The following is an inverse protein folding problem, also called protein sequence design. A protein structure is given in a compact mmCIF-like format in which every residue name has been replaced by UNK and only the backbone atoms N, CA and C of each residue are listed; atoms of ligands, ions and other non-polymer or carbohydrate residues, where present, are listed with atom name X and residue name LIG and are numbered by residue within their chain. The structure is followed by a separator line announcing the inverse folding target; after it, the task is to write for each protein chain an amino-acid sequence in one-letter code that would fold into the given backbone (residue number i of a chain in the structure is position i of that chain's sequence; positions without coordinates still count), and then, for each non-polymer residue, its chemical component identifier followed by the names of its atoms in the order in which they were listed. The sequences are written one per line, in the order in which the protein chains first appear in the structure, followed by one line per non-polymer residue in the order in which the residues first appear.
data_IF_151696109641
#
_entry.id   IF_151696109641
#
_cell.length_a   1.000
_cell.length_b   1.000
_cell.length_c   1.000
_cell.angle_alpha   90.00
_cell.angle_beta   90.00
_cell.angle_gamma   90.00
#
_symmetry.space_group_name_H-M   'P 1'
#
loop_
_entity.id
_entity.type
_entity.pdbx_description
1 polymer ?
#
# COMPACT_ATOMS: atom_id res chain seq x y z
N UNK A 1 12.88 -48.56 -1.86
CA UNK A 1 12.93 -48.27 -3.39
C UNK A 1 11.44 -48.56 -3.60
N UNK A 2 10.72 -47.44 -3.76
CA UNK A 2 11.20 -46.17 -4.49
C UNK A 2 10.28 -44.83 -3.53
N UNK A 3 11.15 -43.30 -3.40
CA UNK A 3 10.86 -42.62 -3.04
C UNK A 3 10.16 -41.57 -4.23
N UNK A 4 9.16 -41.32 -4.66
CA UNK A 4 8.95 -40.03 -5.43
C UNK A 4 8.46 -39.09 -4.64
N UNK A 5 10.21 -38.61 -4.73
CA UNK A 5 10.12 -36.91 -4.65
C UNK A 5 9.45 -36.16 -5.78
N UNK A 6 8.00 -35.95 -5.71
CA UNK A 6 7.04 -34.67 -6.67
C UNK A 6 7.90 -33.63 -6.22
N UNK A 7 8.53 -33.56 -7.10
CA UNK A 7 9.00 -31.99 -7.34
C UNK A 7 7.96 -30.59 -7.73
N UNK A 8 6.96 -30.25 -6.46
CA UNK A 8 6.64 -28.94 -6.90
C UNK A 8 7.33 -27.95 -7.69
N UNK A 9 7.02 -27.36 -8.51
CA UNK A 9 7.75 -26.40 -9.20
C UNK A 9 7.84 -25.34 -8.45
N UNK A 10 8.99 -25.06 -7.98
CA UNK A 10 9.38 -23.11 -6.95
C UNK A 10 8.75 -22.51 -8.40
N UNK A 11 7.86 -22.22 -8.43
CA UNK A 11 7.37 -21.18 -9.94
C UNK A 11 7.72 -20.07 -9.18
N UNK A 12 9.11 -19.86 -10.28
CA UNK A 12 9.82 -18.39 -9.76
C UNK A 12 8.85 -17.37 -9.85
N UNK A 13 9.07 -16.35 -8.74
CA UNK A 13 8.29 -15.16 -9.13
C UNK A 13 9.26 -14.03 -9.74
N UNK A 14 8.39 -13.38 -10.29
CA UNK A 14 9.39 -12.93 -11.73
C UNK A 14 10.19 -11.94 -10.91
N UNK A 15 11.67 -11.56 -11.17
CA UNK A 15 12.28 -10.36 -10.93
C UNK A 15 11.76 -9.13 -10.55
N UNK A 16 10.45 -9.06 -11.73
CA UNK A 16 9.57 -7.44 -11.30
C UNK A 16 8.46 -7.49 -10.69
N UNK A 17 8.30 -8.44 -9.87
CA UNK A 17 6.52 -8.96 -9.01
C UNK A 17 7.60 -8.85 -7.89
N UNK A 18 9.51 -9.78 -7.45
CA UNK A 18 10.09 -8.96 -6.70
C UNK A 18 10.92 -7.45 -6.13
N UNK A 19 10.71 -6.70 -7.59
CA UNK A 19 11.35 -5.45 -7.20
C UNK A 19 9.66 -4.83 -6.54
N UNK A 20 8.96 -5.09 -7.08
CA UNK A 20 7.45 -4.05 -6.47
C UNK A 20 7.39 -4.45 -5.63
N UNK A 21 6.86 -5.92 -5.13
CA UNK A 21 6.54 -6.68 -3.48
C UNK A 21 8.11 -5.74 -2.37
N UNK A 22 9.14 -5.36 -2.95
CA UNK A 22 9.99 -4.64 -2.22
C UNK A 22 9.53 -3.22 -2.19
N UNK A 23 9.44 -2.46 -3.42
CA UNK A 23 8.87 -0.64 -3.49
C UNK A 23 8.08 -0.39 -2.96
N UNK A 24 6.96 -0.97 -3.04
CA UNK A 24 5.40 -0.96 -3.13
C UNK A 24 4.90 -1.02 -1.30
N UNK A 25 5.31 -2.27 -0.93
CA UNK A 25 4.89 -2.53 0.31
C UNK A 25 6.30 -1.94 1.34
N UNK A 26 7.11 -1.63 0.92
CA UNK A 26 7.92 -0.70 1.87
C UNK A 26 7.72 0.71 2.21
N UNK A 27 7.12 0.84 1.17
CA UNK A 27 6.34 2.60 0.91
C UNK A 27 5.62 2.57 2.45
N UNK A 28 4.67 1.67 2.19
CA UNK A 28 3.75 1.42 3.47
C UNK A 28 4.28 1.01 4.40
N UNK A 29 5.54 1.03 4.95
CA UNK A 29 6.21 0.03 6.17
C UNK A 29 6.71 1.37 6.63
N UNK A 30 7.05 2.48 5.60
CA UNK A 30 7.94 3.34 6.29
C UNK A 30 6.70 4.64 6.41
N UNK A 31 5.27 4.71 5.77
CA UNK A 31 4.53 5.52 6.43
C UNK A 31 3.56 4.64 7.85
N UNK A 32 3.65 3.42 7.67
CA UNK A 32 3.04 2.85 9.22
C UNK A 32 3.68 3.19 10.33
N UNK A 33 5.39 2.89 10.05
CA UNK A 33 6.24 3.04 11.18
C UNK A 33 6.67 4.93 11.40
N UNK A 34 6.44 5.85 10.54
CA UNK A 34 6.71 7.46 10.60
C UNK A 34 7.99 7.67 10.44
N UNK A 35 9.18 6.78 10.01
CA UNK A 35 10.45 6.80 9.86
C UNK A 35 10.67 6.81 8.68
N UNK A 36 12.02 7.87 8.78
CA UNK A 36 12.74 8.19 7.02
C UNK A 36 13.72 7.15 6.99
N UNK A 37 13.77 5.87 7.10
CA UNK A 37 14.46 4.75 6.53
C UNK A 37 14.55 4.67 4.97
N UNK A 38 15.83 4.41 4.15
CA UNK A 38 15.73 4.01 3.23
C UNK A 38 15.31 2.66 2.57
N UNK A 39 14.92 2.19 2.13
CA UNK A 39 14.96 0.80 1.64
C UNK A 39 16.70 0.50 0.47
N UNK A 40 16.97 -1.09 1.17
CA UNK A 40 17.74 -0.90 0.36
C UNK A 40 17.69 -2.44 -0.29
N UNK A 41 17.22 -3.22 0.06
CA UNK A 41 16.93 -4.64 -0.58
C UNK A 41 15.72 -4.80 0.16
N UNK A 42 15.15 -5.83 -0.99
CA UNK A 42 14.61 -7.24 -0.31
C UNK A 42 15.57 -8.46 0.18
N UNK A 43 15.13 -9.21 1.25
CA UNK A 43 16.12 -10.36 1.58
C UNK A 43 15.15 -11.49 0.88
N UNK A 44 13.95 -11.53 1.59
CA UNK A 44 13.27 -12.45 1.12
C UNK A 44 11.84 -12.46 1.21
N UNK A 45 11.38 -12.95 0.64
CA UNK A 45 9.66 -13.26 1.10
C UNK A 45 8.82 -14.57 0.85
N UNK A 46 7.59 -14.53 1.50
CA UNK A 46 6.78 -15.66 1.33
C UNK A 46 5.44 -15.33 0.94
N UNK A 47 4.79 -15.88 -0.04
CA UNK A 47 3.18 -15.73 -0.38
C UNK A 47 2.94 -16.83 0.09
N UNK A 48 1.65 -16.63 0.27
CA UNK A 48 0.58 -17.71 0.20
C UNK A 48 0.00 -17.93 -1.24
N UNK A 49 -0.18 -18.71 -2.02
CA UNK A 49 -1.19 -19.63 -3.40
C UNK A 49 -2.11 -19.12 -2.95
N UNK A 50 -2.97 -18.33 -2.81
CA UNK A 50 -4.62 -18.56 -2.58
C UNK A 50 -5.01 -17.40 -3.58
N UNK A 51 -6.49 -17.15 -3.83
CA UNK A 51 -6.89 -15.86 -4.64
C UNK A 51 -6.86 -14.92 -4.18
N UNK A 52 -6.51 -14.78 -2.35
CA UNK A 52 -6.41 -13.73 -1.44
C UNK A 52 -4.93 -14.20 -1.24
N UNK A 53 -4.12 -13.07 -1.06
CA UNK A 53 -2.55 -13.78 -0.42
C UNK A 53 -1.74 -13.06 0.79
N UNK A 54 -1.42 -13.68 1.57
CA UNK A 54 -0.82 -13.30 2.63
C UNK A 54 0.98 -13.44 1.93
N UNK A 55 1.17 -12.10 2.26
CA UNK A 55 2.63 -11.76 2.13
C UNK A 55 3.70 -11.53 3.15
N UNK A 56 4.88 -12.32 3.44
CA UNK A 56 5.46 -11.75 4.46
C UNK A 56 7.08 -11.98 4.16
N UNK A 57 7.17 -10.61 4.57
CA UNK A 57 8.38 -9.90 3.91
C UNK A 57 9.84 -9.95 4.82
N UNK A 58 10.96 -9.76 4.43
CA UNK A 58 12.10 -9.52 5.50
C UNK A 58 12.80 -8.13 4.50
N UNK A 59 12.81 -7.16 5.06
CA UNK A 59 13.60 -6.19 3.91
C UNK A 59 14.46 -5.88 4.82
N UNK A 60 15.83 -4.74 4.00
CA UNK A 60 17.25 -4.34 4.27
C UNK A 60 16.37 -2.51 4.32
N UNK A 61 16.68 -2.09 5.44
CA UNK A 61 16.84 -0.49 5.29
C UNK A 61 17.27 0.23 6.16
N UNK A 62 18.34 1.55 5.54
CA UNK A 62 18.94 1.95 6.38
C UNK A 62 18.60 3.46 6.36
N UNK A 63 18.91 4.38 7.59
CA UNK A 63 18.77 5.81 7.99
C UNK A 63 19.45 6.11 7.09
N UNK A 64 19.26 7.22 6.47
CA UNK A 64 20.06 8.34 5.78
C UNK A 64 21.01 8.87 6.87
N UNK A 65 20.14 9.33 8.08
CA UNK A 65 20.32 10.40 8.92
C UNK A 65 21.71 9.96 9.91
N UNK A 66 20.77 8.12 10.53
CA UNK A 66 21.68 7.74 11.83
C UNK A 66 23.08 6.63 10.90
N UNK A 67 23.87 7.14 10.60
CA UNK A 67 25.40 6.14 10.32
C UNK A 67 24.89 4.60 8.83
N UNK A 68 25.80 4.35 7.99
CA UNK A 68 25.18 3.95 7.50
C UNK A 68 24.71 2.01 7.27
N UNK A 69 24.04 2.05 8.72
CA UNK A 69 24.07 0.96 9.81
C UNK A 69 22.39 0.37 8.53
N UNK A 70 22.73 -0.68 8.20
CA UNK A 70 21.18 -0.83 7.36
C UNK A 70 20.75 -2.23 8.75
N UNK A 71 19.51 -1.67 8.66
CA UNK A 71 18.76 -2.42 9.70
C UNK A 71 18.04 -3.45 8.88
N UNK A 72 17.00 -4.74 9.59
CA UNK A 72 16.41 -5.75 8.92
C UNK A 72 14.84 -5.36 9.76
N UNK A 73 14.19 -5.10 8.26
CA UNK A 73 12.70 -5.11 8.89
C UNK A 73 11.86 -6.52 8.53
N UNK A 74 10.79 -6.91 9.44
CA UNK A 74 9.89 -7.97 9.09
C UNK A 74 8.40 -7.50 8.79
N UNK A 75 8.04 -7.44 8.09
CA UNK A 75 6.31 -7.14 7.08
C UNK A 75 5.72 -8.04 7.35
N UNK A 76 4.46 -8.30 7.10
CA UNK A 76 3.09 -8.81 7.25
C UNK A 76 2.24 -7.68 6.44
N UNK A 77 1.91 -8.81 5.61
CA UNK A 77 0.86 -7.53 4.33
C UNK A 77 -0.90 -9.31 4.10
N UNK A 78 -1.86 -8.61 4.21
CA UNK A 78 -2.62 -10.15 4.00
C UNK A 78 -3.68 -9.31 3.63
N UNK A 79 -3.94 -9.12 2.48
CA UNK A 79 -4.57 -9.53 1.39
C UNK A 79 -6.48 -9.79 2.27
N UNK A 80 -7.40 -9.08 1.51
CA UNK A 80 -8.72 -9.42 2.00
C UNK A 80 -9.73 -9.56 1.14
N UNK A 81 -9.32 -9.27 -0.33
CA UNK A 81 -10.43 -9.60 -1.07
C UNK A 81 -9.33 -9.37 -2.24
N UNK A 82 -10.11 -10.19 -3.55
CA UNK A 82 -9.78 -9.94 -4.80
C UNK A 82 -10.18 -9.34 -6.08
N UNK A 83 -9.64 -8.12 -6.61
CA UNK A 83 -9.95 -7.80 -7.52
C UNK A 83 -10.46 -6.15 -6.94
N UNK A 84 -9.83 -5.81 -6.04
CA UNK A 84 -9.85 -4.33 -5.17
C UNK A 84 -8.61 -4.16 -4.46
N UNK A 85 -8.67 -2.92 -4.07
CA UNK A 85 -7.23 -2.80 -3.02
C UNK A 85 -8.12 -2.67 -1.48
N UNK A 86 -7.73 -3.84 -1.05
CA UNK A 86 -8.33 -4.64 0.28
C UNK A 86 -7.21 -5.15 1.03
N UNK A 87 -6.43 -4.92 1.21
CA UNK A 87 -5.42 -5.44 2.51
C UNK A 87 -5.28 -4.73 3.68
N UNK A 88 -4.18 -5.24 4.67
CA UNK A 88 -3.90 -5.00 5.98
C UNK A 88 -2.64 -5.58 6.02
N UNK A 89 -1.58 -4.06 6.72
CA UNK A 89 -0.55 -4.52 6.97
C UNK A 89 -0.45 -4.49 8.47
N UNK A 90 0.26 -6.01 8.84
CA UNK A 90 -0.22 -6.20 10.39
C UNK A 90 1.25 -6.50 11.00
N UNK A 91 2.15 -6.30 10.30
CA UNK A 91 3.64 -6.03 11.24
C UNK A 91 4.06 -5.47 10.22
N UNK A 92 4.86 -4.23 10.50
CA UNK A 92 6.13 -3.71 10.01
C UNK A 92 7.23 -3.01 10.36
N UNK A 93 7.66 -3.70 11.76
CA UNK A 93 8.82 -3.78 12.51
C UNK A 93 10.20 -3.84 11.94
N UNK A 94 11.09 -3.15 13.18
CA UNK A 94 12.71 -3.90 12.90
C UNK A 94 12.56 -5.49 13.65
N UNK A 95 13.07 -5.83 13.08
CA UNK A 95 13.65 -7.66 13.62
C UNK A 95 14.41 -7.14 14.60
N UNK A 96 14.13 -7.45 15.45
CA UNK A 96 15.23 -7.80 17.01
C UNK A 96 16.08 -8.63 16.33
N UNK A 97 17.42 -8.22 16.77
CA UNK A 97 18.43 -9.41 16.71
C UNK A 97 19.07 -10.19 18.05
N UNK A 98 18.51 -11.33 17.88
CA UNK A 98 18.33 -12.51 18.90
C UNK A 98 20.06 -11.80 19.92
N UNK A 99 19.62 -11.75 20.71
CA UNK A 99 20.27 -11.21 22.16
C UNK A 99 19.87 -12.26 23.02
N UNK A 100 20.46 -13.23 22.82
CA UNK A 100 20.47 -14.42 23.85
C UNK A 100 19.91 -15.39 24.04
N UNK A 101 20.04 -16.36 23.92
CA UNK A 101 19.30 -17.68 23.96
C UNK A 101 18.11 -18.02 25.29
N UNK A 102 17.37 -17.40 25.51
CA UNK A 102 16.40 -17.46 26.75
C UNK A 102 15.32 -17.53 26.60
N UNK A 103 14.35 -18.50 26.59
CA UNK A 103 13.25 -18.89 26.88
C UNK A 103 11.98 -17.72 26.43
N UNK A 104 11.75 -16.98 25.46
CA UNK A 104 10.05 -16.81 25.39
C UNK A 104 9.95 -17.76 23.87
N UNK A 105 8.67 -18.63 23.94
CA UNK A 105 8.33 -18.81 22.84
C UNK A 105 7.27 -18.00 21.88
N UNK A 106 7.94 -18.36 20.89
CA UNK A 106 7.24 -17.44 19.62
C UNK A 106 5.82 -17.28 19.37
N UNK A 107 5.22 -16.35 20.51
CA UNK A 107 4.13 -15.65 20.21
C UNK A 107 3.63 -15.46 18.96
N UNK A 108 3.31 -16.20 17.77
CA UNK A 108 2.32 -15.64 17.17
C UNK A 108 1.50 -14.37 16.99
N UNK A 109 2.31 -12.78 17.01
CA UNK A 109 1.56 -11.40 17.25
C UNK A 109 0.48 -11.90 16.46
N UNK A 110 -0.56 -11.53 16.96
CA UNK A 110 -2.15 -11.67 16.24
C UNK A 110 -2.35 -9.81 16.35
N UNK A 111 -2.44 -9.15 15.37
CA UNK A 111 -2.63 -8.07 15.02
C UNK A 111 -4.16 -7.84 15.19
N UNK A 112 -3.94 -6.79 16.19
CA UNK A 112 -5.10 -6.22 17.43
C UNK A 112 -5.50 -4.96 17.14
N UNK A 113 -5.74 -4.93 15.80
CA UNK A 113 -6.90 -3.07 15.65
C UNK A 113 -8.17 -3.72 15.86
N UNK A 114 -8.35 -3.34 16.83
CA UNK A 114 -10.26 -3.65 17.38
C UNK A 114 -10.98 -2.77 16.21
N UNK A 115 -12.13 -3.48 15.95
CA UNK A 115 -12.94 -2.73 14.39
C UNK A 115 -13.89 -1.70 15.47
N UNK A 116 -13.63 -1.54 16.64
CA UNK A 116 -14.73 -0.70 17.46
C UNK A 116 -13.77 0.75 17.40
N UNK A 117 -12.60 1.09 17.09
CA UNK A 117 -11.65 2.19 17.24
C UNK A 117 -11.21 2.62 15.72
N UNK A 118 -11.41 2.22 14.88
CA UNK A 118 -11.19 2.51 13.60
C UNK A 118 -12.17 3.65 13.25
N UNK A 119 -11.95 4.86 12.51
CA UNK A 119 -12.51 5.92 11.59
C UNK A 119 -12.68 5.27 10.06
N UNK A 120 -13.96 6.16 9.99
CA UNK A 120 -13.96 5.20 8.45
C UNK A 120 -14.77 3.54 8.91
N UNK A 121 -15.28 3.46 9.44
CA UNK A 121 -16.10 1.69 9.78
C UNK A 121 -16.86 1.86 8.46
N UNK A 122 -16.89 0.51 7.58
CA UNK A 122 -18.47 0.57 6.43
C UNK A 122 -18.09 0.17 5.18
N UNK A 123 -19.02 0.64 4.55
CA UNK A 123 -18.21 0.76 2.75
C UNK A 123 -17.74 1.74 2.67
N UNK A 124 -17.42 1.70 1.08
CA UNK A 124 -16.18 3.37 0.66
C UNK A 124 -17.49 4.34 0.19
N UNK A 125 -17.39 5.53 0.23
CA UNK A 125 -18.20 6.30 0.03
C UNK A 125 -18.15 6.69 -1.62
N UNK A 126 -19.36 7.03 -1.66
CA UNK A 126 -19.39 7.90 -3.01
C UNK A 126 -18.66 8.61 -3.65
N UNK A 127 -18.21 8.69 -4.99
CA UNK A 127 -17.55 9.89 -5.35
C UNK A 127 -18.48 11.32 -4.83
N UNK A 128 -18.03 12.42 -4.38
CA UNK A 128 -18.20 13.51 -3.95
C UNK A 128 -18.87 14.64 -5.38
N UNK A 129 -20.19 15.24 -5.09
CA UNK A 129 -20.41 15.72 -6.12
C UNK A 129 -19.61 17.04 -6.66
N UNK A 130 -19.72 18.04 -7.70
CA UNK A 130 -19.05 19.15 -7.74
C UNK A 130 -19.28 20.25 -6.53
N UNK A 131 -20.74 20.41 -6.07
CA UNK A 131 -20.89 21.21 -5.25
C UNK A 131 -20.50 20.56 -3.64
N UNK A 132 -20.04 19.65 -3.29
CA UNK A 132 -19.56 18.79 -1.83
C UNK A 132 -17.80 19.17 -2.22
N UNK A 133 -17.25 18.91 -3.39
CA UNK A 133 -15.66 19.52 -3.15
C UNK A 133 -15.05 20.62 -3.45
N UNK A 134 -16.24 21.54 -3.31
CA UNK A 134 -15.83 22.93 -3.37
C UNK A 134 -16.17 23.50 -1.22
N UNK A 135 -16.51 21.98 -0.84
CA UNK A 135 -16.58 22.49 1.01
C UNK A 135 -15.61 22.01 1.34
N UNK A 136 -14.43 23.10 1.59
CA UNK A 136 -13.16 23.40 2.13
C UNK A 136 -13.20 23.04 3.80
N UNK A 137 -14.69 22.55 4.29
CA UNK A 137 -14.69 22.60 5.52
C UNK A 137 -14.02 20.87 5.46
N UNK A 138 -14.84 20.61 4.72
CA UNK A 138 -15.07 18.70 4.29
C UNK A 138 -14.12 17.97 3.48
N UNK A 139 -13.31 19.16 2.53
CA UNK A 139 -12.72 18.34 1.95
C UNK A 139 -11.38 19.24 1.30
N UNK A 140 -10.23 18.77 1.16
CA UNK A 140 -8.90 19.41 1.07
C UNK A 140 -8.91 19.10 0.02
N UNK A 141 -8.37 19.85 -0.87
CA UNK A 141 -7.99 20.11 -2.82
C UNK A 141 -6.76 20.23 -2.40
N UNK A 142 -6.01 18.75 -2.58
CA UNK A 142 -4.49 19.11 -2.77
C UNK A 142 -3.64 19.47 -3.77
N UNK A 143 -2.34 20.25 -3.42
CA UNK A 143 -1.91 20.74 -4.61
C UNK A 143 -0.80 20.22 -5.30
N UNK A 144 -0.45 20.88 -6.35
CA UNK A 144 0.33 19.56 -7.31
C UNK A 144 1.62 19.70 -6.97
N UNK A 145 1.85 20.57 -6.36
CA UNK A 145 3.58 20.37 -5.79
C UNK A 145 3.28 19.70 -4.49
N UNK A 146 2.51 19.44 -3.78
CA UNK A 146 2.10 18.69 -2.59
C UNK A 146 2.04 16.76 -2.92
N UNK A 147 1.51 17.05 -3.62
CA UNK A 147 1.05 15.45 -4.17
C UNK A 147 2.33 14.66 -4.98
N UNK A 148 3.12 15.61 -5.90
CA UNK A 148 4.44 14.91 -6.08
C UNK A 148 5.10 15.26 -5.02
N UNK A 149 5.20 15.78 -3.77
CA UNK A 149 5.95 15.54 -2.74
C UNK A 149 5.44 14.44 -1.93
N UNK A 150 4.41 14.17 -1.96
CA UNK A 150 3.93 13.19 -1.35
C UNK A 150 3.49 12.15 -2.38
N UNK A 151 4.76 10.96 -2.13
CA UNK A 151 4.92 10.01 -2.61
C UNK A 151 3.91 8.83 -2.39
N UNK A 152 3.18 8.71 -0.97
CA UNK A 152 1.96 8.00 -1.49
C UNK A 152 1.27 8.18 -1.80
N UNK A 153 0.57 8.56 -2.55
CA UNK A 153 -0.67 8.90 -3.12
C UNK A 153 -0.76 8.16 -4.41
N UNK A 154 0.68 8.65 -4.92
CA UNK A 154 1.09 7.42 -6.51
C UNK A 154 1.02 5.91 -5.93
N UNK A 155 1.82 6.09 -5.39
CA UNK A 155 1.41 4.38 -4.64
C UNK A 155 -0.06 3.59 -4.56
N UNK A 156 -0.65 4.63 -3.36
CA UNK A 156 -2.01 4.42 -3.33
C UNK A 156 -2.90 3.85 -5.29
N UNK A 157 -2.43 4.85 -5.90
CA UNK A 157 -3.03 4.57 -7.50
C UNK A 157 -2.79 3.41 -7.77
N UNK A 158 -1.31 2.97 -7.90
CA UNK A 158 -0.63 2.18 -8.45
C UNK A 158 -1.36 0.35 -7.77
N UNK A 159 -1.21 0.34 -6.68
CA UNK A 159 -1.77 -0.44 -5.99
C UNK A 159 -3.25 -1.17 -5.87
N UNK A 160 -4.27 0.22 -6.35
CA UNK A 160 -5.60 0.34 -7.04
C UNK A 160 -5.46 -0.45 -8.28
N UNK A 161 -5.04 -0.20 -9.59
CA UNK A 161 -4.37 -0.63 -10.36
C UNK A 161 -4.14 -2.03 -10.40
N UNK A 162 -3.32 -2.23 -9.70
CA UNK A 162 -2.65 -3.79 -9.01
C UNK A 162 -3.70 -4.62 -8.81
N UNK A 163 -4.82 -3.98 -7.84
CA UNK A 163 -5.64 -4.95 -7.32
C UNK A 163 -6.35 -5.56 -8.07
N UNK A 164 -6.58 -4.70 -9.23
CA UNK A 164 -7.65 -4.86 -10.45
C UNK A 164 -7.31 -5.93 -11.07
N UNK A 165 -6.18 -5.64 -11.53
CA UNK A 165 -5.22 -6.73 -12.71
C UNK A 165 -3.90 -6.71 -12.06
N UNK A 166 -3.71 -8.06 -11.87
CA UNK A 166 -2.32 -8.46 -11.29
C UNK A 166 -1.80 -8.59 -12.41
N UNK A 167 -1.85 -8.67 -14.10
CA UNK A 167 -1.37 -9.32 -14.80
C UNK A 167 -0.43 -7.76 -15.52
N UNK A 168 -1.18 -6.69 -15.47
CA UNK A 168 -0.82 -5.10 -15.68
C UNK A 168 0.23 -4.54 -15.79
N UNK A 169 0.91 -4.94 -14.64
CA UNK A 169 2.56 -5.12 -13.88
C UNK A 169 3.54 -5.21 -14.44
N UNK A 170 3.94 -6.36 -15.84
CA UNK A 170 5.03 -6.21 -16.47
C UNK A 170 5.63 -4.94 -17.09
N UNK A 171 5.08 -3.80 -17.18
CA UNK A 171 5.01 -2.64 -18.25
C UNK A 171 5.54 -1.43 -17.29
N UNK A 172 6.25 -0.79 -16.78
CA UNK A 172 6.74 0.49 -16.55
C UNK A 172 5.47 1.75 -16.68
N UNK A 173 3.98 1.52 -16.28
CA UNK A 173 2.67 1.94 -16.36
C UNK A 173 3.03 3.37 -15.62
N UNK A 174 3.83 3.19 -14.42
CA UNK A 174 4.01 4.51 -13.40
C UNK A 174 4.55 5.85 -13.95
N UNK A 175 5.39 5.83 -15.32
CA UNK A 175 5.89 6.58 -16.57
C UNK A 175 4.51 6.97 -16.99
N UNK A 176 3.32 6.59 -17.08
CA UNK A 176 2.50 7.25 -18.01
C UNK A 176 1.40 7.41 -17.23
N UNK A 177 1.53 7.13 -16.11
CA UNK A 177 0.06 7.46 -15.24
C UNK A 177 0.52 9.20 -14.94
N UNK A 178 -0.83 9.38 -15.67
CA UNK A 178 -0.93 11.30 -15.19
C UNK A 178 -2.07 11.24 -14.38
N UNK A 179 -1.58 12.03 -12.71
CA UNK A 179 -2.37 12.23 -11.81
C UNK A 179 -3.23 13.96 -12.45
N UNK A 180 -4.11 14.05 -12.54
CA UNK A 180 -5.60 15.19 -12.80
C UNK A 180 -5.68 15.79 -11.47
N UNK A 181 -6.17 15.18 -10.38
CA UNK A 181 -6.89 15.94 -9.23
C UNK A 181 -6.64 14.79 -8.46
N UNK A 182 -6.48 15.44 -6.98
CA UNK A 182 -6.30 14.65 -5.82
C UNK A 182 -6.88 15.30 -4.66
N UNK A 183 -8.19 14.74 -3.92
CA UNK A 183 -9.17 15.44 -3.10
C UNK A 183 -9.03 14.72 -1.62
N UNK A 184 -8.91 14.66 -0.15
CA UNK A 184 -8.53 13.95 0.89
C UNK A 184 -9.61 14.46 1.61
N UNK A 185 -10.35 13.79 2.37
CA UNK A 185 -11.39 13.53 3.55
C UNK A 185 -11.16 12.81 4.51
N UNK A 186 -10.77 13.64 5.84
CA UNK A 186 -10.12 13.51 7.07
C UNK A 186 -11.63 13.29 8.65
N UNK A 187 -11.93 12.66 9.13
CA UNK A 187 -12.59 12.52 10.01
C UNK A 187 -12.54 13.47 10.72
N UNK A 188 -13.66 14.56 11.48
CA UNK A 188 -13.69 15.41 11.57
C UNK A 188 -13.22 16.33 12.96
N UNK A 189 -12.40 15.66 13.96
CA UNK A 189 -11.61 15.98 14.86
C UNK A 189 -10.32 16.12 14.57
N UNK A 190 -9.62 16.26 12.92
CA UNK A 190 -8.70 16.62 12.79
C UNK A 190 -9.15 18.04 11.92
N UNK A 191 -9.92 19.24 12.90
CA UNK A 191 -10.11 20.00 12.46
C UNK A 191 -9.25 21.39 12.41
N UNK A 192 -8.85 21.35 10.82
CA UNK A 192 -8.61 22.35 9.86
C UNK A 192 -8.64 21.78 8.66
N UNK A 193 -8.78 22.78 7.35
CA UNK A 193 -8.60 21.87 6.40
C UNK A 193 -6.90 23.11 6.16
N UNK A 194 -6.26 22.05 6.65
CA UNK A 194 -4.77 22.48 6.23
C UNK A 194 -3.76 21.20 5.57
N UNK A 195 -2.54 21.71 5.24
CA UNK A 195 -1.43 20.75 5.12
C UNK A 195 -1.59 19.55 6.03
N UNK A 196 -1.90 19.24 7.29
CA UNK A 196 -1.54 18.63 7.81
C UNK A 196 -3.15 17.36 7.82
N UNK A 197 -3.71 17.79 6.73
CA UNK A 197 -4.39 16.49 6.69
C UNK A 197 -4.16 15.45 5.66
N UNK A 198 -2.65 15.67 4.56
CA UNK A 198 -2.10 14.83 4.54
C UNK A 198 -1.41 13.91 4.79
N UNK A 199 -0.70 14.17 6.31
CA UNK A 199 -0.60 13.41 7.84
C UNK A 199 -1.42 12.87 7.87
N UNK A 200 -3.08 12.94 8.06
CA UNK A 200 -3.89 12.71 9.18
C UNK A 200 -3.53 10.98 8.86
N UNK A 201 -4.01 9.91 9.95
CA UNK A 201 -3.93 8.86 10.03
C UNK A 201 -4.87 8.05 9.56
N UNK A 202 -6.35 8.54 9.13
CA UNK A 202 -7.45 7.87 8.33
C UNK A 202 -7.78 8.98 7.72
N UNK A 203 -8.01 8.52 6.56
CA UNK A 203 -8.37 9.39 5.41
C UNK A 203 -8.86 8.78 4.36
N UNK A 204 -10.34 9.14 3.74
CA UNK A 204 -10.60 8.86 2.33
C UNK A 204 -9.75 9.76 0.91
N UNK A 205 -9.15 9.17 0.53
CA UNK A 205 -8.38 10.01 -0.91
C UNK A 205 -8.94 9.63 -2.41
N UNK A 206 -9.40 10.48 -2.61
CA UNK A 206 -10.12 10.65 -3.78
C UNK A 206 -9.06 10.85 -5.14
N UNK A 207 -9.06 10.71 -6.31
CA UNK A 207 -7.65 9.96 -6.93
C UNK A 207 -8.17 10.30 -8.37
N UNK A 208 -7.95 11.37 -8.99
CA UNK A 208 -9.07 11.27 -10.44
C UNK A 208 -7.00 11.49 -11.17
N UNK A 209 -7.23 10.56 -12.24
CA UNK A 209 -5.90 10.26 -13.43
C UNK A 209 -6.31 9.86 -14.76
N UNK A 210 -5.36 9.62 -15.58
CA UNK A 210 -5.38 9.42 -17.28
C UNK A 210 -3.89 8.52 -17.05
N UNK A 211 -4.02 7.75 -18.73
CA UNK A 211 -3.12 7.35 -19.36
C UNK A 211 -2.55 6.12 -19.45
N UNK A 212 -3.89 5.05 -18.97
CA UNK A 212 -3.98 3.94 -19.70
C UNK A 212 -4.59 3.47 -20.82
N UNK A 213 -3.35 3.29 -22.10
CA UNK A 213 -3.78 3.70 -23.60
C UNK A 213 -4.56 2.58 -23.95
N UNK A 214 -3.85 1.25 -23.41
CA UNK A 214 -3.98 -0.26 -24.22
C UNK A 214 -4.27 -1.25 -23.10
N UNK A 215 -5.40 -2.17 -23.08
CA UNK A 215 -6.20 -2.99 -22.94
C UNK A 215 -5.19 -3.98 -22.79
N UNK A 216 -4.29 -4.32 -21.56
CA UNK A 216 -3.71 -5.82 -21.66
C UNK A 216 -3.97 -6.78 -20.92
N UNK A 217 -5.71 -6.95 -20.84
CA UNK A 217 -6.24 -8.28 -20.13
C UNK A 217 -7.75 -7.87 -20.71
N UNK A 218 -8.51 -9.46 -21.08
CA UNK A 218 -9.97 -9.39 -21.84
C UNK A 218 -10.99 -9.24 -20.57
N UNK A 219 -10.16 -8.97 -19.49
CA UNK A 219 -11.22 -8.84 -18.64
C UNK A 219 -11.61 -7.51 -18.23
N UNK A 220 -12.49 -6.33 -18.35
CA UNK A 220 -12.07 -5.26 -18.27
C UNK A 220 -13.08 -4.55 -17.06
N UNK A 221 -12.38 -3.75 -16.15
CA UNK A 221 -13.42 -2.86 -15.27
C UNK A 221 -13.24 -1.59 -15.71
N UNK A 222 -12.27 -1.41 -16.93
CA UNK A 222 -11.91 0.13 -16.50
C UNK A 222 -11.99 0.79 -18.15
N UNK A 223 -12.73 1.80 -18.50
CA UNK A 223 -12.57 2.21 -20.02
C UNK A 223 -10.45 2.72 -20.24
N UNK A 224 -10.77 2.38 -21.76
CA UNK A 224 -9.42 2.49 -21.81
C UNK A 224 -8.68 3.87 -22.65
N UNK A 225 -7.63 4.34 -22.92
CA UNK A 225 -7.54 5.53 -23.84
C UNK A 225 -6.84 6.62 -22.68
N UNK A 226 -5.43 7.25 -23.19
CA UNK A 226 -4.78 8.21 -22.80
C UNK A 226 -5.44 8.75 -22.04
N UNK A 227 -6.51 9.75 -23.11
CA UNK A 227 -7.07 11.16 -22.43
C UNK A 227 -8.50 10.40 -21.66
N UNK A 228 -8.67 9.74 -21.45
CA UNK A 228 -9.61 8.85 -20.58
C UNK A 228 -9.44 9.09 -18.82
N UNK A 229 -10.67 9.82 -18.71
CA UNK A 229 -10.34 10.39 -17.22
C UNK A 229 -10.61 8.99 -16.40
N UNK A 230 -10.31 8.98 -15.38
CA UNK A 230 -10.73 8.18 -14.46
C UNK A 230 -10.67 8.20 -12.89
N UNK A 231 -11.21 7.41 -11.82
CA UNK A 231 -11.40 7.76 -10.66
C UNK A 231 -11.50 6.74 -9.92
N UNK A 232 -10.30 7.31 -8.68
CA UNK A 232 -10.32 5.77 -7.51
C UNK A 232 -10.35 6.34 -6.30
N UNK A 233 -11.10 5.36 -5.05
CA UNK A 233 -11.34 6.38 -4.00
C UNK A 233 -10.75 4.84 -2.79
N UNK A 234 -9.86 5.53 -2.24
CA UNK A 234 -8.91 4.87 -1.11
C UNK A 234 -9.28 4.96 0.07
N UNK A 235 -9.44 4.02 0.96
CA UNK A 235 -9.61 4.39 2.15
C UNK A 235 -8.39 4.20 2.75
N UNK A 236 -8.05 4.67 3.30
CA UNK A 236 -6.73 4.47 5.02
C UNK A 236 -6.54 4.46 5.97
N UNK A 237 -6.38 3.76 7.09
CA UNK A 237 -6.72 3.83 8.19
C UNK A 237 -5.36 3.18 9.01
N UNK A 238 -4.28 4.02 9.56
CA UNK A 238 -3.54 3.58 10.44
C UNK A 238 -3.90 3.68 11.91
N UNK A 239 -3.37 2.49 12.45
CA UNK A 239 -4.07 2.23 13.91
C UNK A 239 -2.74 2.28 14.74
N UNK A 240 -2.77 3.04 15.91
CA UNK A 240 -1.58 2.97 16.77
C UNK A 240 -1.56 2.14 17.15
N UNK A 241 -0.84 0.91 16.90
CA UNK A 241 -0.56 0.30 18.39
C UNK A 241 0.19 0.74 19.57
N UNK A 242 -0.16 1.20 20.37
CA UNK A 242 0.33 0.98 21.51
C UNK A 242 1.73 0.52 22.07
#
# INVERSE_FOLDING_TARGET
MMTTEDNVPEEYVSAEEYARVRDDYWRVVRESEGTNYQLSSLIKFNVTMNCVSSYYLTLLAHDPDVSPTVKTFQVRIDEKSFGRLDFTCSVARLKEEAKDEGNSAKEPFMPHCPEATVPFVGELPLWPSAADLNDESRFYMVNRSEWEATGWILMYLVLVIYSHDKLIVTVNYQSKLKIVNVVIETSADDSEPSKERLKGKSAHVYITFKGLDEPQAPRQSFEFGEHVERRAIVRRVICEST
#
